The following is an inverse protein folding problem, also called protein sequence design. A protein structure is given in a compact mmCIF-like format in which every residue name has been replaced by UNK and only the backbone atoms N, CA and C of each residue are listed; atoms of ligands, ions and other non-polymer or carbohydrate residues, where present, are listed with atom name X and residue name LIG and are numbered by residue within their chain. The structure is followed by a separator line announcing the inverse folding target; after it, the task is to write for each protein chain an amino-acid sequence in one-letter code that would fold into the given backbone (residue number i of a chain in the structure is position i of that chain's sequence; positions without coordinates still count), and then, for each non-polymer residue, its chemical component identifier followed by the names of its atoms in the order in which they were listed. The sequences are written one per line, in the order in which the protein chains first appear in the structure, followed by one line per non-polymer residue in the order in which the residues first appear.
data_IF_221984030585
#
_entry.id   IF_221984030585
#
_cell.length_a   1.000
_cell.length_b   1.000
_cell.length_c   1.000
_cell.angle_alpha   90.00
_cell.angle_beta   90.00
_cell.angle_gamma   90.00
#
_symmetry.space_group_name_H-M   'P 1'
#
loop_
_entity.id
_entity.type
_entity.pdbx_description
1 polymer ?
#
# COMPACT_ATOMS: atom_id res chain seq x y z
N UNK A 1 -5.94 -30.25 -24.10
CA UNK A 1 -6.01 -29.74 -22.63
C UNK A 1 -7.12 -29.10 -22.96
N UNK A 2 -8.54 -29.27 -21.80
CA UNK A 2 -9.82 -27.88 -21.97
C UNK A 2 -9.11 -26.43 -21.71
N UNK A 3 -9.64 -25.66 -22.11
CA UNK A 3 -9.73 -24.40 -21.71
C UNK A 3 -9.86 -24.36 -20.21
N UNK A 4 -9.45 -23.53 -19.45
CA UNK A 4 -9.72 -23.09 -18.36
C UNK A 4 -10.67 -22.43 -18.00
N UNK A 5 -11.30 -22.19 -16.41
CA UNK A 5 -12.32 -21.01 -16.47
C UNK A 5 -11.55 -19.77 -16.74
N UNK A 6 -10.26 -19.71 -16.21
CA UNK A 6 -9.81 -18.12 -16.43
C UNK A 6 -9.34 -17.84 -17.22
N UNK A 7 -8.97 -19.04 -18.36
CA UNK A 7 -8.61 -18.65 -19.68
C UNK A 7 -9.93 -18.08 -20.51
N UNK A 8 -11.23 -18.56 -20.10
CA UNK A 8 -12.56 -17.96 -20.83
C UNK A 8 -12.92 -16.76 -20.20
N UNK A 9 -12.39 -16.05 -18.68
CA UNK A 9 -12.80 -15.04 -17.81
C UNK A 9 -12.22 -13.79 -18.96
N UNK A 10 -10.50 -14.14 -19.12
CA UNK A 10 -9.69 -13.44 -19.50
C UNK A 10 -10.04 -13.31 -21.33
N UNK A 11 -10.42 -14.24 -21.76
CA UNK A 11 -11.10 -13.94 -23.24
C UNK A 11 -12.56 -13.32 -23.18
N UNK A 12 -13.55 -13.67 -22.50
CA UNK A 12 -15.13 -13.05 -21.95
C UNK A 12 -14.79 -11.87 -22.11
N UNK A 13 -13.85 -11.22 -20.93
CA UNK A 13 -13.57 -9.98 -20.58
C UNK A 13 -13.23 -8.98 -21.23
N UNK A 14 -12.01 -9.45 -21.71
CA UNK A 14 -11.27 -8.95 -22.76
C UNK A 14 -12.02 -7.74 -23.84
N UNK A 15 -12.72 -9.38 -24.58
CA UNK A 15 -13.58 -9.79 -25.92
C UNK A 15 -15.04 -8.27 -25.44
N UNK A 16 -15.44 -7.77 -24.09
CA UNK A 16 -16.16 -7.16 -24.00
C UNK A 16 -15.78 -5.96 -24.00
N UNK A 17 -14.70 -6.11 -23.02
CA UNK A 17 -13.69 -4.52 -22.77
C UNK A 17 -13.69 -4.14 -24.18
N UNK A 18 -12.85 -4.69 -24.90
CA UNK A 18 -12.42 -4.16 -26.27
C UNK A 18 -13.70 -3.95 -27.22
N UNK A 19 -14.86 -4.40 -27.07
CA UNK A 19 -16.06 -4.15 -27.87
C UNK A 19 -16.60 -2.68 -27.30
N UNK A 20 -16.91 -2.61 -26.06
CA UNK A 20 -17.01 -1.47 -25.26
C UNK A 20 -16.68 -0.03 -26.01
N UNK A 21 -15.10 -0.24 -25.55
CA UNK A 21 -14.06 0.59 -25.88
C UNK A 21 -14.33 0.97 -27.71
N UNK A 22 -14.72 0.33 -28.18
CA UNK A 22 -14.80 0.33 -29.77
C UNK A 22 -16.29 0.75 -30.14
N UNK A 23 -17.17 0.70 -29.23
CA UNK A 23 -18.37 1.30 -29.59
C UNK A 23 -18.21 3.17 -29.00
N UNK A 24 -17.45 3.09 -27.62
CA UNK A 24 -17.34 4.38 -27.19
C UNK A 24 -16.13 5.43 -27.61
N UNK A 25 -14.94 4.74 -28.46
CA UNK A 25 -13.71 5.25 -29.31
C UNK A 25 -12.87 5.72 -28.57
N UNK A 26 -11.92 5.16 -29.06
CA UNK A 26 -10.71 5.50 -28.41
C UNK A 26 -10.38 7.15 -27.84
N UNK A 27 -10.33 8.26 -28.49
CA UNK A 27 -10.39 9.58 -28.14
C UNK A 27 -11.20 9.59 -27.14
N UNK A 28 -12.07 9.35 -26.70
CA UNK A 28 -13.57 9.34 -25.97
C UNK A 28 -12.37 8.86 -24.11
N UNK A 29 -11.97 7.47 -24.42
CA UNK A 29 -11.27 6.53 -23.28
C UNK A 29 -10.11 7.44 -22.82
N UNK A 30 -9.01 8.34 -24.14
CA UNK A 30 -7.91 9.00 -23.59
C UNK A 30 -8.27 10.22 -22.95
N UNK A 31 -9.55 10.80 -23.53
CA UNK A 31 -9.75 11.84 -22.80
C UNK A 31 -10.22 12.02 -21.59
N UNK A 32 -11.12 10.71 -21.63
CA UNK A 32 -11.38 10.67 -19.92
C UNK A 32 -10.09 10.49 -18.91
N UNK A 33 -9.11 9.34 -19.51
CA UNK A 33 -7.87 9.49 -18.64
C UNK A 33 -7.54 10.47 -18.17
N UNK A 34 -7.18 11.63 -19.22
CA UNK A 34 -6.75 12.67 -19.18
C UNK A 34 -7.37 14.01 -18.42
N UNK A 35 -8.62 13.79 -18.05
CA UNK A 35 -9.82 14.52 -17.10
C UNK A 35 -9.02 14.41 -15.71
N UNK A 36 -8.77 13.13 -15.88
CA UNK A 36 -8.70 12.78 -14.51
C UNK A 36 -7.34 12.85 -13.99
N UNK A 37 -6.62 12.91 -14.47
CA UNK A 37 -4.79 13.29 -14.53
C UNK A 37 -4.98 14.99 -14.37
N UNK A 38 -5.65 15.28 -14.98
CA UNK A 38 -5.93 17.25 -15.02
C UNK A 38 -6.34 17.65 -13.77
N UNK A 39 -7.49 17.03 -13.26
CA UNK A 39 -8.22 16.84 -11.98
C UNK A 39 -7.23 16.64 -10.75
N UNK A 40 -6.62 15.75 -10.74
CA UNK A 40 -5.63 15.09 -9.74
C UNK A 40 -4.65 16.36 -9.58
N UNK A 41 -4.07 17.03 -10.92
CA UNK A 41 -3.24 18.00 -11.00
C UNK A 41 -3.59 19.38 -10.15
N UNK A 42 -5.41 19.79 -11.12
CA UNK A 42 -6.01 20.70 -10.29
C UNK A 42 -5.91 20.45 -8.74
N UNK A 43 -6.26 19.27 -8.24
CA UNK A 43 -6.41 19.04 -6.54
C UNK A 43 -4.96 19.57 -6.08
N UNK A 44 -4.10 18.77 -6.37
CA UNK A 44 -2.95 19.16 -5.80
C UNK A 44 -2.42 20.35 -5.82
N UNK A 45 -2.80 20.98 -6.58
CA UNK A 45 -1.93 22.59 -7.07
C UNK A 45 -3.07 23.83 -6.67
N UNK A 46 -4.67 23.50 -6.19
CA UNK A 46 -5.64 24.23 -5.81
C UNK A 46 -6.12 24.35 -4.56
N UNK A 47 -5.79 23.26 -3.26
CA UNK A 47 -6.19 22.94 -2.34
C UNK A 47 -6.06 23.86 -1.50
N UNK A 48 -5.10 24.58 -1.24
CA UNK A 48 -5.19 25.67 -0.49
C UNK A 48 -5.73 26.61 -0.10
N UNK A 49 -6.13 27.68 -1.68
CA UNK A 49 -7.19 28.20 -1.62
C UNK A 49 -8.69 28.14 -0.79
N UNK A 50 -8.96 26.53 -0.62
CA UNK A 50 -10.34 26.05 -0.07
C UNK A 50 -9.86 25.57 1.21
N UNK A 51 -9.18 24.82 1.80
CA UNK A 51 -8.86 25.18 3.00
C UNK A 51 -9.26 25.75 3.57
N UNK A 52 -9.26 26.98 3.86
CA UNK A 52 -9.71 28.00 4.77
C UNK A 52 -11.21 28.10 4.90
N UNK A 53 -11.98 27.25 3.57
CA UNK A 53 -13.56 26.94 3.60
C UNK A 53 -14.33 25.92 4.76
N UNK A 54 -13.06 24.71 5.03
CA UNK A 54 -13.19 23.68 4.83
C UNK A 54 -13.13 23.30 6.65
N UNK A 55 -11.73 23.71 6.86
CA UNK A 55 -11.11 24.38 8.57
C UNK A 55 -12.41 24.45 8.85
N UNK A 56 -13.36 25.25 9.22
CA UNK A 56 -13.99 25.32 10.14
C UNK A 56 -14.91 24.12 10.19
N UNK A 57 -15.43 23.06 9.75
CA UNK A 57 -16.48 21.77 9.87
C UNK A 57 -15.32 20.68 9.80
N UNK A 58 -13.73 20.82 9.87
CA UNK A 58 -12.79 19.88 9.91
C UNK A 58 -11.86 20.08 10.83
N UNK A 59 -12.13 19.15 12.37
CA UNK A 59 -10.94 19.26 13.28
C UNK A 59 -9.49 19.10 13.00
N UNK A 60 -9.74 17.94 12.24
CA UNK A 60 -8.08 17.55 11.49
C UNK A 60 -7.73 18.19 10.42
N UNK A 61 -6.14 18.48 10.88
CA UNK A 61 -6.04 18.81 9.45
C UNK A 61 -5.29 18.23 8.41
N UNK A 62 -4.99 16.91 8.74
CA UNK A 62 -4.80 15.98 7.32
C UNK A 62 -6.23 16.08 6.89
N UNK A 63 -7.59 15.75 7.30
CA UNK A 63 -8.67 15.53 6.96
C UNK A 63 -8.87 16.74 6.44
N UNK A 64 -9.06 17.50 7.10
CA UNK A 64 -9.43 19.38 6.34
C UNK A 64 -8.75 19.17 4.47
N UNK A 65 -7.47 18.93 4.72
CA UNK A 65 -6.25 18.54 3.52
C UNK A 65 -7.12 18.31 2.47
N UNK A 66 -6.84 16.66 2.58
CA UNK A 66 -7.86 16.27 1.29
C UNK A 66 -9.11 16.10 1.18
N UNK A 67 -10.04 17.02 2.41
CA UNK A 67 -11.64 17.13 1.68
C UNK A 67 -11.60 18.29 0.62
N UNK A 68 -10.48 19.26 1.23
CA UNK A 68 -10.20 20.70 0.45
C UNK A 68 -9.77 20.02 -1.04
N UNK A 69 -8.73 19.38 -1.12
CA UNK A 69 -8.07 18.73 -2.21
C UNK A 69 -9.39 17.78 -3.12
N UNK A 70 -10.13 17.06 -2.63
CA UNK A 70 -11.28 16.45 -2.82
C UNK A 70 -12.56 17.18 -3.93
N UNK A 71 -13.02 18.50 -2.99
CA UNK A 71 -13.22 19.29 -3.38
C UNK A 71 -12.84 20.05 -4.96
N UNK A 72 -11.89 20.31 -4.76
CA UNK A 72 -11.34 20.73 -5.87
C UNK A 72 -11.13 19.90 -7.01
N UNK A 73 -10.84 18.51 -6.95
CA UNK A 73 -10.30 17.40 -7.98
C UNK A 73 -12.25 17.30 -8.49
N UNK A 74 -12.97 17.07 -7.41
CA UNK A 74 -14.47 16.84 -7.99
C UNK A 74 -14.55 17.91 -8.77
N UNK A 75 -14.30 19.33 -9.06
CA UNK A 75 -15.23 20.53 -9.89
C UNK A 75 -14.20 20.57 -10.60
N UNK A 76 -12.54 20.30 -10.52
CA UNK A 76 -11.91 20.36 -11.93
C UNK A 76 -12.50 19.12 -12.56
N UNK A 77 -12.43 17.75 -11.78
CA UNK A 77 -12.87 16.33 -13.22
C UNK A 77 -14.50 17.19 -13.86
N UNK A 78 -15.17 17.77 -13.61
CA UNK A 78 -16.68 17.80 -13.65
C UNK A 78 -16.00 19.05 -14.92
N UNK A 79 -15.53 19.78 -14.65
CA UNK A 79 -15.31 21.13 -15.50
C UNK A 79 -14.43 20.82 -16.88
N UNK A 80 -13.16 19.81 -16.40
CA UNK A 80 -12.55 19.12 -17.37
C UNK A 80 -13.39 18.25 -18.47
N UNK A 81 -13.81 17.19 -17.78
CA UNK A 81 -14.69 16.53 -18.62
C UNK A 81 -16.10 16.97 -19.11
N UNK A 82 -16.55 18.22 -18.83
CA UNK A 82 -17.33 18.59 -19.92
C UNK A 82 -16.84 19.39 -20.90
N UNK A 83 -15.64 19.58 -21.08
CA UNK A 83 -15.05 20.41 -21.97
C UNK A 83 -14.56 19.10 -22.72
N UNK A 84 -13.62 17.97 -22.27
CA UNK A 84 -13.02 16.61 -23.20
C UNK A 84 -13.88 16.25 -23.92
N UNK A 85 -15.56 16.13 -23.19
CA UNK A 85 -16.36 15.30 -23.84
C UNK A 85 -16.88 16.72 -25.49
N UNK A 86 -16.66 17.68 -25.47
CA UNK A 86 -16.93 18.59 -26.82
C UNK A 86 -16.09 18.03 -27.65
N UNK A 87 -14.88 18.10 -27.04
CA UNK A 87 -13.46 17.96 -27.90
C UNK A 87 -13.47 16.58 -28.55
N UNK A 88 -14.26 15.74 -27.70
CA UNK A 88 -14.04 14.09 -28.32
C UNK A 88 -15.27 14.40 -29.65
N UNK A 89 -16.53 15.03 -29.70
CA UNK A 89 -17.47 15.02 -30.06
C UNK A 89 -16.85 15.74 -31.84
N UNK A 90 -16.18 16.68 -31.44
CA UNK A 90 -15.43 17.19 -32.66
C UNK A 90 -14.57 16.66 -33.26
N UNK A 91 -13.39 15.06 -32.70
CA UNK A 91 -12.52 14.65 -33.51
C UNK A 91 -13.58 13.61 -34.04
N UNK A 92 -14.56 12.76 -33.47
CA UNK A 92 -15.61 11.57 -33.92
C UNK A 92 -16.26 12.03 -34.97
N UNK A 93 -16.66 13.48 -35.37
CA UNK A 93 -17.49 13.57 -36.23
C UNK A 93 -16.58 14.07 -37.92
N UNK A 94 -15.17 13.94 -37.67
CA UNK A 94 -14.52 13.71 -38.82
C UNK A 94 -14.40 12.43 -39.34
N UNK A 95 -13.89 12.29 -40.80
CA UNK A 95 -13.22 10.72 -41.52
C UNK A 95 -12.64 10.21 -40.23
N UNK A 96 -12.14 10.44 -39.30
CA UNK A 96 -11.19 9.32 -38.56
C UNK A 96 -12.05 8.65 -37.02
N UNK A 97 -13.30 8.75 -37.44
CA UNK A 97 -14.19 8.11 -36.91
C UNK A 97 -13.92 6.44 -36.77
N UNK A 98 -13.62 5.82 -37.71
CA UNK A 98 -13.57 4.76 -38.34
C UNK A 98 -11.92 4.32 -37.62
N UNK A 99 -11.07 5.31 -37.90
CA UNK A 99 -9.99 4.65 -37.30
C UNK A 99 -9.71 4.85 -35.50
N UNK A 100 -10.80 5.80 -35.32
CA UNK A 100 -10.74 6.13 -33.68
C UNK A 100 -11.78 4.71 -32.98
N UNK A 101 -12.55 4.21 -33.71
CA UNK A 101 -12.88 2.80 -33.08
C UNK A 101 -12.27 1.20 -33.06
N UNK A 102 -11.40 1.28 -34.38
CA UNK A 102 -10.44 0.21 -34.46
C UNK A 102 -9.24 0.27 -33.33
N UNK A 103 -8.67 1.60 -32.67
CA UNK A 103 -7.70 2.03 -32.03
C UNK A 103 -8.74 1.74 -30.52
N UNK A 104 -9.87 2.86 -30.21
CA UNK A 104 -10.79 1.87 -29.43
C UNK A 104 -10.67 0.30 -28.54
N UNK A 105 -10.88 -0.36 -29.65
CA UNK A 105 -10.92 -1.65 -30.07
C UNK A 105 -9.67 -2.39 -29.23
N UNK A 106 -8.89 -1.78 -29.63
CA UNK A 106 -7.40 -2.27 -29.08
C UNK A 106 -6.89 -1.64 -27.59
N UNK A 107 -7.37 -0.66 -27.45
CA UNK A 107 -7.06 -0.10 -26.64
C UNK A 107 -7.77 -0.89 -25.48
N UNK A 108 -9.55 -1.47 -25.80
CA UNK A 108 -10.14 -1.79 -24.76
C UNK A 108 -9.32 -3.45 -24.52
N UNK A 109 -9.15 -3.89 -25.27
CA UNK A 109 -8.48 -5.09 -25.37
C UNK A 109 -7.17 -5.35 -24.36
N UNK A 110 -6.23 -4.08 -24.54
CA UNK A 110 -5.11 -4.15 -23.72
C UNK A 110 -5.54 -3.96 -22.37
N UNK A 111 -6.57 -2.45 -22.24
CA UNK A 111 -6.85 -2.74 -20.75
C UNK A 111 -7.84 -3.92 -20.04
N UNK A 112 -8.53 -4.89 -21.14
CA UNK A 112 -9.24 -5.75 -20.52
C UNK A 112 -8.18 -6.64 -19.89
N UNK A 113 -7.33 -7.16 -20.86
CA UNK A 113 -6.18 -8.02 -20.31
C UNK A 113 -5.39 -7.27 -19.35
N UNK A 114 -4.96 -6.37 -18.69
CA UNK A 114 -4.66 -5.59 -18.02
C UNK A 114 -5.12 -5.90 -16.61
N UNK A 115 -6.53 -4.94 -17.16
CA UNK A 115 -7.83 -5.30 -15.67
C UNK A 115 -7.14 -7.34 -15.16
N UNK A 116 -7.75 -8.21 -15.59
CA UNK A 116 -7.59 -9.32 -15.75
C UNK A 116 -6.02 -9.93 -14.73
N UNK A 117 -5.22 -9.24 -15.60
CA UNK A 117 -3.78 -9.26 -14.28
C UNK A 117 -3.53 -8.88 -13.56
N UNK A 118 -4.25 -7.44 -13.16
CA UNK A 118 -3.92 -7.00 -11.77
C UNK A 118 -4.86 -7.97 -10.72
N UNK A 119 -6.19 -8.32 -11.44
CA UNK A 119 -6.89 -9.05 -10.21
C UNK A 119 -6.65 -10.45 -10.17
N UNK A 120 -6.06 -11.05 -11.18
CA UNK A 120 -4.92 -12.04 -10.46
C UNK A 120 -4.29 -11.97 -9.36
N UNK A 121 -2.81 -11.00 -9.75
CA UNK A 121 -2.51 -10.36 -8.22
C UNK A 121 -3.11 -10.46 -7.40
N UNK A 122 -3.98 -9.45 -7.68
CA UNK A 122 -4.93 -9.03 -6.15
C UNK A 122 -5.48 -10.94 -6.08
N UNK A 123 -5.55 -11.59 -6.28
CA UNK A 123 -6.40 -13.06 -6.22
C UNK A 123 -4.73 -13.63 -5.65
N UNK A 124 -4.15 -13.78 -6.13
CA UNK A 124 -2.40 -14.39 -5.34
C UNK A 124 -2.40 -13.78 -4.56
N UNK A 125 -2.46 -12.72 -4.26
CA UNK A 125 -1.76 -11.94 -2.78
C UNK A 125 -3.10 -12.49 -1.64
N UNK A 126 -4.52 -12.15 -1.93
CA UNK A 126 -5.24 -13.06 -1.28
C UNK A 126 -5.33 -14.53 -0.91
N UNK A 127 -5.38 -15.41 -1.94
CA UNK A 127 -5.57 -16.69 -1.90
C UNK A 127 -4.56 -17.27 -1.73
N UNK A 128 -2.86 -16.81 -1.50
CA UNK A 128 -1.80 -17.18 -0.73
C UNK A 128 -1.26 -18.19 -1.41
N UNK A 129 0.02 -19.13 -1.34
CA UNK A 129 0.93 -19.91 -2.17
C UNK A 129 0.36 -21.30 -3.30
N UNK A 130 -0.94 -21.60 -2.49
CA UNK A 130 -1.62 -22.55 -3.43
C UNK A 130 -2.94 -22.15 -4.37
N UNK A 131 -2.48 -21.89 -5.91
CA UNK A 131 -3.06 -21.50 -6.58
C UNK A 131 -3.88 -22.63 -6.93
N UNK A 132 -5.62 -22.01 -6.70
CA UNK A 132 -6.68 -23.09 -7.12
C UNK A 132 -6.15 -23.54 -8.49
N UNK A 133 -7.04 -25.33 -8.97
CA UNK A 133 -6.11 -25.72 -10.29
C UNK A 133 -6.96 -24.43 -11.60
N UNK A 134 -8.17 -24.10 -11.51
CA UNK A 134 -8.29 -23.41 -12.44
C UNK A 134 -7.63 -22.64 -13.12
N UNK A 135 -6.80 -22.29 -11.85
CA UNK A 135 -5.66 -20.78 -12.14
C UNK A 135 -4.67 -21.24 -12.74
N UNK A 136 -4.16 -22.44 -11.69
CA UNK A 136 -2.54 -22.99 -12.06
C UNK A 136 -2.11 -23.77 -13.31
N UNK A 137 -3.53 -24.42 -14.11
CA UNK A 137 -3.35 -24.88 -14.93
C UNK A 137 -3.88 -23.94 -16.64
N UNK A 138 -4.33 -22.90 -15.82
CA UNK A 138 -4.37 -21.90 -17.38
C UNK A 138 -3.39 -21.54 -18.12
N UNK A 139 -3.75 -21.45 -19.64
CA UNK A 139 -2.78 -20.91 -20.54
C UNK A 139 -2.23 -19.58 -20.65
N UNK A 140 -3.41 -19.04 -20.23
CA UNK A 140 -3.01 -17.40 -19.54
C UNK A 140 -2.26 -17.15 -18.51
N UNK A 141 -2.04 -17.92 -17.58
CA UNK A 141 -1.46 -17.47 -16.43
C UNK A 141 -0.24 -17.05 -16.89
N UNK A 142 1.06 -17.39 -17.43
CA UNK A 142 2.40 -16.97 -17.69
C UNK A 142 2.34 -15.55 -18.39
N UNK A 143 1.13 -14.95 -19.26
CA UNK A 143 1.01 -13.86 -19.71
C UNK A 143 1.00 -12.18 -18.73
N UNK A 144 -0.54 -13.30 -17.72
CA UNK A 144 -1.05 -12.47 -17.12
C UNK A 144 0.34 -12.31 -15.72
N UNK A 145 0.67 -13.40 -15.48
CA UNK A 145 2.03 -13.11 -14.07
C UNK A 145 3.07 -12.05 -14.58
N UNK A 146 3.87 -12.03 -16.19
CA UNK A 146 4.38 -11.64 -16.88
C UNK A 146 4.07 -10.17 -16.75
N UNK A 147 2.84 -9.76 -17.20
CA UNK A 147 1.84 -8.67 -16.64
C UNK A 147 2.59 -7.63 -15.37
N UNK A 148 1.96 -8.91 -14.66
CA UNK A 148 2.03 -8.60 -13.49
C UNK A 148 3.39 -8.06 -12.66
N UNK A 149 4.23 -8.60 -12.50
CA UNK A 149 5.98 -8.61 -12.20
C UNK A 149 6.23 -7.55 -13.04
N UNK A 150 5.62 -6.98 -14.08
CA UNK A 150 6.20 -5.43 -14.50
C UNK A 150 5.88 -4.32 -14.48
N UNK A 151 4.02 -5.04 -14.06
CA UNK A 151 3.77 -3.55 -12.90
C UNK A 151 4.36 -3.51 -11.53
N UNK A 152 4.29 -4.64 -10.98
CA UNK A 152 5.40 -4.75 -9.65
C UNK A 152 6.51 -3.99 -9.66
N UNK A 153 7.01 -4.28 -10.55
CA UNK A 153 8.86 -3.92 -10.93
C UNK A 153 8.57 -1.95 -11.57
N UNK A 154 7.23 -1.87 -11.77
CA UNK A 154 6.86 -0.04 -12.28
C UNK A 154 6.46 0.51 -10.58
N UNK A 155 5.92 -0.30 -9.44
CA UNK A 155 5.74 -0.06 -8.00
C UNK A 155 7.17 0.26 -7.13
N UNK A 156 7.05 1.45 -6.60
CA UNK A 156 8.41 0.98 -5.52
C UNK A 156 8.61 0.48 -4.65
N UNK A 157 9.44 -0.14 -4.07
CA UNK A 157 9.34 -1.41 -3.41
C UNK A 157 8.75 -1.51 -2.25
N UNK A 158 8.57 -0.54 -1.56
CA UNK A 158 7.95 -0.59 -0.15
C UNK A 158 6.64 0.97 0.03
N UNK A 159 5.77 0.93 -0.64
CA UNK A 159 4.63 2.25 -0.36
C UNK A 159 4.81 2.49 0.94
N UNK A 160 4.12 1.55 1.48
CA UNK A 160 3.47 1.43 3.07
C UNK A 160 4.83 1.93 3.97
N UNK A 161 5.79 1.73 4.16
CA UNK A 161 6.79 2.07 4.86
C UNK A 161 7.26 3.56 4.43
N UNK A 162 6.90 4.17 2.30
CA UNK A 162 6.83 5.43 2.64
C UNK A 162 5.86 5.95 2.83
N UNK A 163 5.06 5.75 3.17
CA UNK A 163 3.35 6.28 3.76
C UNK A 163 3.49 6.35 5.13
N UNK A 164 4.47 5.52 5.84
CA UNK A 164 4.33 5.52 6.88
C UNK A 164 5.39 6.57 7.88
N UNK A 165 6.37 6.17 7.15
CA UNK A 165 7.69 7.19 7.86
C UNK A 165 7.24 8.84 7.04
N UNK A 166 6.29 9.13 6.55
CA UNK A 166 5.20 10.39 6.53
C UNK A 166 4.68 10.72 7.12
N UNK A 167 3.40 9.83 7.53
CA UNK A 167 2.46 9.66 8.65
C UNK A 167 2.86 9.76 10.15
N UNK A 168 4.28 9.36 10.50
CA UNK A 168 4.55 9.50 11.48
C UNK A 168 6.14 10.02 11.54
N UNK A 169 6.22 11.21 11.55
CA UNK A 169 7.73 12.17 11.42
C UNK A 169 8.91 12.24 13.22
N UNK A 170 8.18 11.86 13.96
CA UNK A 170 9.11 11.64 15.19
C UNK A 170 9.31 10.34 15.81
N UNK A 171 9.55 9.19 14.72
CA UNK A 171 9.99 8.29 15.42
C UNK A 171 11.29 7.76 14.72
N UNK A 172 12.37 8.03 15.27
CA UNK A 172 13.73 7.84 14.88
C UNK A 172 13.73 6.37 14.28
N UNK A 173 14.66 6.71 13.05
CA UNK A 173 14.36 5.25 12.19
C UNK A 173 15.47 3.68 12.78
N UNK A 174 14.94 3.13 12.63
CA UNK A 174 15.12 1.60 12.97
C UNK A 174 17.00 1.82 12.61
N UNK A 175 17.71 1.81 13.67
CA UNK A 175 18.78 1.89 13.47
C UNK A 175 19.43 0.22 13.06
N UNK A 176 19.16 -0.04 11.54
CA UNK A 176 19.94 -0.95 10.99
C UNK A 176 21.18 -0.90 11.15
N UNK A 177 22.12 -1.77 12.33
CA UNK A 177 23.24 -1.62 11.87
C UNK A 177 24.40 -1.12 13.42
N UNK A 178 24.42 -0.96 14.60
CA UNK A 178 25.14 -0.09 15.20
C UNK A 178 26.35 -1.45 15.72
N UNK A 179 27.25 -2.15 15.09
CA UNK A 179 28.13 -2.72 15.82
C UNK A 179 28.24 -2.41 17.29
N UNK A 180 28.28 -3.46 17.62
CA UNK A 180 28.79 -3.26 19.46
C UNK A 180 30.54 -3.00 19.47
N UNK A 181 30.92 -1.67 19.81
CA UNK A 181 32.26 -1.81 19.76
C UNK A 181 33.16 -3.09 20.59
N UNK A 182 34.17 -3.48 19.59
CA UNK A 182 34.54 -4.60 20.72
C UNK A 182 35.52 -4.15 21.68
N UNK A 183 35.09 -4.47 23.57
CA UNK A 183 35.91 -4.44 24.71
C UNK A 183 36.69 -4.64 24.47
N UNK A 184 37.78 -3.43 24.63
CA UNK A 184 39.45 -3.90 24.29
C UNK A 184 40.15 -4.23 25.56
N UNK A 185 40.15 -5.45 25.58
CA UNK A 185 41.67 -6.50 26.42
C UNK A 185 42.11 -5.32 27.54
N UNK A 186 42.35 -5.31 28.61
CA UNK A 186 43.41 -4.73 29.28
C UNK A 186 44.30 -5.61 29.83
N UNK A 187 45.35 -4.77 29.60
CA UNK A 187 46.86 -5.91 29.29
C UNK A 187 47.18 -6.71 31.00
N UNK A 188 46.71 -7.59 31.21
CA UNK A 188 47.50 -8.52 32.12
C UNK A 188 48.69 -8.29 32.88
N UNK A 189 49.24 -7.73 33.63
CA UNK A 189 50.88 -7.42 34.50
C UNK A 189 50.86 -8.27 35.89
N UNK A 190 51.71 -9.29 35.92
CA UNK A 190 51.83 -10.44 36.35
C UNK A 190 53.03 -9.92 37.77
N UNK A 191 52.57 -11.20 38.48
CA UNK A 191 53.46 -11.83 39.81
C UNK A 191 52.91 -11.38 41.53
N UNK A 192 53.30 -12.10 42.45
CA UNK A 192 53.53 -13.64 42.22
C UNK A 192 52.68 -14.46 43.39
N UNK A 193 52.87 -15.68 43.76
CA UNK A 193 52.52 -16.62 44.44
C UNK A 193 53.30 -16.80 45.89
N UNK A 194 52.67 -16.95 47.31
CA UNK A 194 52.77 -17.60 47.92
C UNK A 194 51.79 -17.40 49.14
N UNK A 195 51.33 -18.32 50.05
CA UNK A 195 51.80 -19.54 50.61
C UNK A 195 50.39 -19.67 51.68
N UNK A 196 50.64 -21.40 51.89
CA UNK A 196 50.36 -22.02 53.10
C UNK A 196 48.65 -21.83 54.13
N UNK A 197 48.10 -22.87 53.60
CA UNK A 197 47.28 -23.63 55.15
C UNK A 197 46.53 -23.23 55.76
N UNK A 198 45.23 -23.56 56.30
CA UNK A 198 43.83 -23.40 57.28
C UNK A 198 44.18 -23.96 58.48
N UNK A 199 44.13 -22.73 59.78
CA UNK A 199 43.08 -24.05 59.94
C UNK A 199 41.67 -23.31 61.02
N UNK A 200 40.54 -24.02 60.93
CA UNK A 200 39.69 -24.06 62.17
C UNK A 200 39.43 -23.11 63.28
N UNK A 201 38.08 -23.52 63.74
CA UNK A 201 37.24 -23.15 65.25
C UNK A 201 36.24 -21.94 65.00
N UNK A 202 35.36 -21.77 65.17
CA UNK A 202 34.43 -22.14 66.49
C UNK A 202 33.56 -21.31 66.45
N UNK A 203 32.07 -21.40 66.82
CA UNK A 203 31.39 -20.57 67.83
C UNK A 203 29.94 -20.04 67.44
N UNK A 204 29.33 -20.90 68.10
CA UNK A 204 27.68 -20.77 68.80
C UNK A 204 26.74 -20.17 68.07
N UNK A 205 25.81 -20.90 68.01
CA UNK A 205 24.40 -20.46 67.57
C UNK A 205 23.78 -19.14 68.33
N UNK A 206 22.66 -18.07 68.08
CA UNK A 206 21.34 -17.85 68.74
C UNK A 206 20.62 -16.65 68.05
N UNK A 207 19.22 -16.74 67.46
CA UNK A 207 18.07 -17.62 67.84
C UNK A 207 16.92 -17.00 67.01
N UNK A 208 15.63 -17.87 66.66
CA UNK A 208 14.60 -17.24 65.99
C UNK A 208 13.43 -16.45 65.99
N UNK A 209 12.46 -16.54 65.77
CA UNK A 209 11.43 -15.32 65.49
C UNK A 209 9.95 -15.68 66.38
N UNK A 210 8.88 -14.86 66.11
CA UNK A 210 8.20 -14.74 64.81
C UNK A 210 7.51 -13.53 65.35
N UNK A 211 6.36 -13.13 64.25
CA UNK A 211 4.87 -12.73 64.53
C UNK A 211 4.74 -11.52 64.02
N UNK A 212 4.13 -11.43 62.67
CA UNK A 212 2.60 -11.61 62.30
C UNK A 212 1.70 -10.45 62.88
N UNK A 213 1.35 -9.67 61.89
CA UNK A 213 0.46 -8.72 61.76
C UNK A 213 -1.02 -8.43 60.42
N UNK A 214 -1.85 -9.33 60.84
CA UNK A 214 -2.95 -8.60 60.03
C UNK A 214 -3.93 -7.89 60.81
N UNK A 215 -5.23 -7.18 60.54
CA UNK A 215 -6.05 -7.59 59.88
C UNK A 215 -6.98 -6.74 59.12
N UNK A 216 -7.48 -6.75 57.93
CA UNK A 216 -8.03 -6.27 57.20
C UNK A 216 -9.41 -6.01 57.95
N UNK A 217 -10.60 -4.94 57.56
CA UNK A 217 -11.73 -4.52 58.24
C UNK A 217 -12.55 -3.72 56.26
N UNK A 218 -13.56 -4.34 56.11
CA UNK A 218 -14.39 -3.28 55.48
C UNK A 218 -15.53 -2.79 55.83
N UNK A 219 -16.04 -1.71 55.26
CA UNK A 219 -17.17 -0.88 56.00
C UNK A 219 -18.39 -1.60 55.06
N UNK A 220 -19.75 -1.77 55.84
CA UNK A 220 -20.98 -1.87 55.26
C UNK A 220 -21.74 -0.88 54.75
N UNK A 221 -22.29 -1.13 53.52
CA UNK A 221 -23.38 -0.39 53.11
C UNK A 221 -24.73 -0.54 53.29
N UNK A 222 -25.47 0.38 53.82
CA UNK A 222 -26.42 0.81 53.94
C UNK A 222 -26.94 2.21 54.06
#
# INVERSE_FOLDING_TARGET
MPITLLDGILVGFTLVSAMLAMVRGFSREILSVVSWIAAAAAAFFFYQPVLPYVQPYVDNEKIAMVVAAGIVFIVALIVVSVITMKLADWIIDSRVGALDRTLGFLYGAARGILVVAVALLFFNWLAGPKAPGWVANAKSRPLLESIGAKLESLLPEDPENAILNRLNPNQPAPQIGAETPPAADAPAADAPAAGDDAPALDGSATDAPPADNAPANPAPAN
#
